data_IF_037162827403
#
_entry.id   IF_037162827403
#
_cell.length_a   1.000
_cell.length_b   1.000
_cell.length_c   1.000
_cell.angle_alpha   90.00
_cell.angle_beta   90.00
_cell.angle_gamma   90.00
#
_symmetry.space_group_name_H-M   'P 1'
#
loop_
_entity.id
_entity.type
_entity.pdbx_description
1 polymer ?
#
# COMPACT_ATOMS: atom_id res chain seq x y z
N UNK A 1 24.55 7.66 5.63
CA UNK A 1 22.92 7.79 5.66
C UNK A 1 22.77 9.30 6.28
N UNK A 2 22.08 9.39 5.33
CA UNK A 2 21.45 11.32 5.50
C UNK A 2 20.61 11.12 6.84
N UNK A 3 20.63 12.21 7.72
CA UNK A 3 19.72 12.29 8.69
C UNK A 3 18.26 11.65 8.01
N UNK A 4 17.29 11.40 8.25
CA UNK A 4 16.91 11.29 7.88
C UNK A 4 15.18 12.17 9.21
N UNK A 5 15.69 12.77 9.62
CA UNK A 5 14.95 13.32 10.74
C UNK A 5 15.20 15.41 10.43
N UNK A 6 14.35 16.24 10.89
CA UNK A 6 14.42 16.81 11.03
C UNK A 6 14.72 17.88 12.58
N UNK A 7 15.94 18.47 13.14
CA UNK A 7 16.03 19.53 14.22
C UNK A 7 14.21 20.07 14.88
N UNK A 8 13.44 20.84 14.20
CA UNK A 8 12.30 21.31 14.42
C UNK A 8 11.47 20.09 14.53
N UNK A 9 11.35 18.88 14.42
CA UNK A 9 10.36 17.91 14.28
C UNK A 9 10.60 17.24 15.61
N UNK A 10 12.23 16.89 15.58
CA UNK A 10 12.55 16.10 17.16
C UNK A 10 11.84 17.35 18.18
N UNK A 11 12.65 18.86 18.34
CA UNK A 11 12.01 19.84 18.99
C UNK A 11 10.17 19.68 19.12
N UNK A 12 10.00 19.22 18.08
CA UNK A 12 8.14 19.32 18.39
C UNK A 12 7.34 18.31 19.15
N UNK A 13 8.33 17.13 18.88
CA UNK A 13 8.14 15.76 19.40
C UNK A 13 8.24 15.78 20.66
N UNK A 14 9.91 16.59 21.16
CA UNK A 14 9.95 16.31 22.50
C UNK A 14 8.55 17.39 23.82
N UNK A 15 8.40 18.44 22.72
CA UNK A 15 7.41 19.66 23.61
C UNK A 15 5.94 18.62 23.51
N UNK A 16 5.76 17.50 22.99
CA UNK A 16 4.65 16.64 22.99
C UNK A 16 4.70 15.89 24.30
N UNK A 17 5.93 15.11 24.15
CA UNK A 17 6.31 14.26 25.26
C UNK A 17 6.09 14.93 26.72
N UNK A 18 6.50 16.35 26.89
CA UNK A 18 6.73 16.97 27.97
C UNK A 18 5.47 17.67 28.57
N UNK A 19 4.46 17.97 27.48
CA UNK A 19 2.86 18.03 27.72
C UNK A 19 2.26 17.15 28.23
N UNK A 20 3.06 15.83 28.28
CA UNK A 20 1.89 14.04 28.76
C UNK A 20 1.60 14.10 27.74
N UNK A 21 1.20 14.43 26.16
CA UNK A 21 1.19 13.46 24.64
C UNK A 21 1.85 12.71 24.02
N UNK A 22 1.13 11.52 24.30
CA UNK A 22 1.85 10.35 23.34
C UNK A 22 1.92 10.59 21.57
N UNK A 23 2.98 11.28 21.59
CA UNK A 23 2.81 10.92 19.66
C UNK A 23 3.19 10.18 19.25
N UNK A 24 2.86 8.88 19.80
CA UNK A 24 2.57 7.61 18.87
C UNK A 24 1.37 7.04 19.71
N UNK A 25 0.34 7.06 19.56
CA UNK A 25 -0.73 6.12 20.22
C UNK A 25 -1.24 4.98 20.13
N UNK A 26 -0.83 4.25 21.22
CA UNK A 26 -0.99 2.21 20.49
C UNK A 26 -2.65 2.19 20.26
N UNK A 27 -3.69 3.54 20.33
CA UNK A 27 -5.20 3.00 20.15
C UNK A 27 -5.06 4.83 19.10
N UNK A 28 -5.55 4.09 17.45
CA UNK A 28 -6.10 4.78 16.77
C UNK A 28 -7.46 5.58 16.89
N UNK A 29 -8.41 5.86 15.72
CA UNK A 29 -9.37 6.10 15.98
C UNK A 29 -10.36 5.10 14.61
N UNK A 30 -11.60 5.22 15.37
CA UNK A 30 -12.45 4.21 14.04
C UNK A 30 -13.20 5.43 13.40
N UNK A 31 -12.64 5.12 12.09
CA UNK A 31 -12.53 6.23 10.88
C UNK A 31 -13.30 5.27 9.66
N UNK A 32 -14.12 6.46 8.96
CA UNK A 32 -14.49 6.21 7.41
C UNK A 32 -13.23 6.38 6.54
N UNK A 33 -13.45 5.68 5.42
CA UNK A 33 -12.63 5.36 4.27
C UNK A 33 -13.09 7.37 3.37
N UNK A 34 -12.16 7.89 3.22
CA UNK A 34 -12.28 9.11 2.40
C UNK A 34 -12.97 9.15 1.11
N UNK A 35 -12.79 8.19 0.85
CA UNK A 35 -13.42 8.01 -0.69
C UNK A 35 -14.72 7.57 -0.65
N UNK A 36 -15.37 6.63 -0.07
CA UNK A 36 -16.97 6.67 0.71
C UNK A 36 -17.14 7.71 1.16
N UNK A 37 -16.76 8.50 2.42
CA UNK A 37 -17.47 9.90 2.75
C UNK A 37 -17.52 10.79 1.19
N UNK A 38 -16.59 10.94 0.73
CA UNK A 38 -16.52 11.84 -0.53
C UNK A 38 -17.56 11.56 -1.44
N UNK A 39 -18.29 10.32 -1.79
CA UNK A 39 -19.57 9.57 -2.34
C UNK A 39 -20.78 10.32 -2.23
N UNK A 40 -20.74 10.24 -0.46
CA UNK A 40 -22.35 10.86 -0.05
C UNK A 40 -22.23 12.30 0.18
N UNK A 41 -21.09 12.87 -0.16
CA UNK A 41 -21.37 14.85 0.06
C UNK A 41 -22.25 14.99 -0.91
N UNK A 42 -22.37 14.39 -2.33
CA UNK A 42 -23.84 15.15 -2.61
C UNK A 42 -22.67 16.44 -3.91
N UNK A 43 -23.62 17.30 -4.85
CA UNK A 43 -23.18 18.17 -5.46
C UNK A 43 -22.90 19.64 -3.91
N UNK A 44 -22.14 20.55 -4.41
CA UNK A 44 -22.12 21.51 -3.61
C UNK A 44 -23.67 22.33 -3.53
N UNK A 45 -23.29 22.70 -2.06
CA UNK A 45 -24.41 23.46 -1.30
C UNK A 45 -24.12 24.76 -0.74
N UNK A 46 -24.52 25.40 -0.07
CA UNK A 46 -24.12 26.94 0.41
C UNK A 46 -22.39 26.56 1.37
N UNK A 47 -21.73 27.30 1.44
CA UNK A 47 -20.41 27.17 1.81
C UNK A 47 -20.31 26.99 3.62
N UNK A 48 -19.55 25.83 4.23
CA UNK A 48 -19.53 25.82 5.99
C UNK A 48 -19.92 24.47 6.29
N UNK A 49 -19.43 23.85 7.45
CA UNK A 49 -20.46 22.57 7.49
C UNK A 49 -21.93 22.30 7.96
N UNK A 50 -22.47 21.22 7.21
CA UNK A 50 -23.45 20.82 7.33
C UNK A 50 -23.94 20.22 8.28
N UNK A 51 -24.90 20.99 9.50
CA UNK A 51 -25.17 20.37 10.44
C UNK A 51 -25.61 18.88 10.23
N UNK A 52 -25.63 17.94 11.08
CA UNK A 52 -25.60 16.35 10.83
C UNK A 52 -25.27 15.63 10.17
N UNK A 53 -24.31 15.82 9.71
CA UNK A 53 -22.94 15.01 8.59
C UNK A 53 -22.00 14.83 9.59
N UNK A 54 -21.95 14.44 10.93
CA UNK A 54 -20.69 14.01 11.26
C UNK A 54 -19.93 12.92 10.43
N UNK A 55 -18.47 12.98 10.65
CA UNK A 55 -17.65 12.00 10.37
C UNK A 55 -16.15 11.90 10.52
N UNK A 56 -15.55 10.84 10.96
CA UNK A 56 -14.40 10.59 11.23
C UNK A 56 -13.28 9.64 10.48
N UNK A 57 -12.64 10.68 9.99
CA UNK A 57 -11.20 10.11 9.66
C UNK A 57 -10.22 9.78 9.58
N UNK A 58 -9.40 8.98 9.30
CA UNK A 58 -7.37 8.73 9.68
C UNK A 58 -6.69 8.31 8.21
N UNK A 59 -5.70 9.21 9.08
CA UNK A 59 -4.78 9.39 7.19
C UNK A 59 -3.71 10.15 7.25
N UNK A 60 -3.00 10.50 6.45
CA UNK A 60 -2.06 11.35 6.46
C UNK A 60 -1.94 12.72 5.89
N UNK A 61 -1.74 13.59 6.75
CA UNK A 61 -1.46 14.91 6.68
C UNK A 61 -0.52 15.38 5.20
N UNK A 62 -0.85 15.89 4.43
CA UNK A 62 -0.27 16.52 3.49
C UNK A 62 0.82 17.80 3.12
N UNK A 63 0.04 18.56 3.58
CA UNK A 63 0.62 20.17 3.46
C UNK A 63 -0.50 21.01 4.72
N UNK A 64 -0.16 22.11 5.04
CA UNK A 64 -1.09 22.99 5.77
C UNK A 64 -0.84 24.57 6.07
N UNK A 65 -1.55 24.91 5.59
CA UNK A 65 -1.68 26.45 4.84
C UNK A 65 -2.64 27.19 6.25
N UNK A 66 -1.86 28.00 6.77
CA UNK A 66 -2.40 28.69 7.86
C UNK A 66 -2.34 29.87 8.01
N UNK A 67 -3.73 30.34 7.57
CA UNK A 67 -4.40 31.67 7.80
C UNK A 67 -4.67 32.38 9.41
N UNK A 68 -4.17 32.05 10.10
CA UNK A 68 -4.18 32.60 11.41
C UNK A 68 -5.24 32.12 12.24
N UNK A 69 -6.60 32.62 12.30
CA UNK A 69 -7.57 31.97 12.81
C UNK A 69 -8.14 30.39 11.87
N UNK A 70 -7.84 30.16 10.73
CA UNK A 70 -7.76 29.15 10.08
C UNK A 70 -7.09 28.49 9.50
N UNK A 71 -6.75 26.97 9.13
CA UNK A 71 -6.07 26.09 8.97
C UNK A 71 -6.55 25.87 8.11
N UNK A 72 -6.40 24.86 6.34
CA UNK A 72 -6.43 24.21 5.72
C UNK A 72 -5.30 23.23 5.50
N UNK A 73 -5.90 22.00 5.40
CA UNK A 73 -5.11 21.04 5.31
C UNK A 73 -5.60 19.51 4.57
N UNK A 74 -4.99 19.38 3.43
CA UNK A 74 -5.38 17.92 2.89
C UNK A 74 -5.09 16.08 3.72
N UNK A 75 -5.81 15.57 3.87
CA UNK A 75 -5.84 14.12 4.87
C UNK A 75 -5.89 13.31 3.76
N UNK A 76 -4.96 12.21 3.13
CA UNK A 76 -4.73 11.07 2.72
C UNK A 76 -4.77 9.74 3.27
N UNK A 77 -6.04 9.22 2.94
CA UNK A 77 -5.92 7.71 3.05
C UNK A 77 -5.78 6.34 1.67
N UNK A 78 -6.02 5.42 1.95
CA UNK A 78 -6.15 4.45 0.70
C UNK A 78 -7.07 5.12 -0.50
N UNK A 79 -8.22 5.32 0.13
CA UNK A 79 -8.91 5.28 -0.82
C UNK A 79 -9.38 6.79 -1.15
N UNK A 80 -8.70 8.05 -1.05
CA UNK A 80 -9.05 9.11 -1.55
C UNK A 80 -8.39 10.37 -0.32
N UNK A 81 -8.39 11.77 -1.07
CA UNK A 81 -7.83 12.90 -0.76
C UNK A 81 -9.02 13.66 -0.29
N UNK A 82 -9.34 14.25 1.22
CA UNK A 82 -10.31 15.35 1.47
C UNK A 82 -9.44 16.46 2.11
N UNK A 83 -9.95 17.77 1.81
CA UNK A 83 -9.47 19.12 2.49
C UNK A 83 -10.04 19.03 4.48
N UNK A 84 -9.24 19.17 5.03
CA UNK A 84 -10.01 19.70 6.46
C UNK A 84 -9.04 21.23 6.63
N UNK A 85 -10.71 21.62 7.34
CA UNK A 85 -10.76 23.01 7.78
C UNK A 85 -10.77 23.35 8.92
N UNK A 86 -9.27 23.38 9.91
CA UNK A 86 -9.49 23.71 11.13
C UNK A 86 -9.91 25.43 11.47
N UNK A 87 -10.62 25.64 12.24
CA UNK A 87 -11.22 26.92 12.78
C UNK A 87 -10.94 27.63 14.37
N UNK A 88 -10.40 28.54 14.41
CA UNK A 88 -9.79 28.55 16.05
C UNK A 88 -11.27 27.95 16.40
N UNK A 89 -11.93 28.74 16.71
CA UNK A 89 -13.38 29.01 17.62
C UNK A 89 -14.17 27.62 17.71
N UNK A 90 -14.26 26.73 16.71
CA UNK A 90 -14.17 24.99 16.80
C UNK A 90 -13.46 24.07 17.75
N UNK A 91 -12.21 24.48 17.14
CA UNK A 91 -10.91 24.15 18.27
C UNK A 91 -10.34 24.58 19.44
N UNK A 92 -10.89 25.50 20.02
CA UNK A 92 -10.12 26.84 21.37
C UNK A 92 -9.00 26.09 22.07
N UNK A 93 -9.63 25.08 22.95
CA UNK A 93 -8.91 24.59 23.66
C UNK A 93 -7.38 23.91 22.83
N UNK A 94 -7.89 23.33 21.90
CA UNK A 94 -6.75 22.14 20.91
C UNK A 94 -5.80 23.09 19.82
N UNK A 95 -6.20 24.74 19.94
CA UNK A 95 -5.64 25.12 19.03
C UNK A 95 -4.21 25.91 19.15
N UNK A 96 -3.80 25.55 20.43
CA UNK A 96 -2.16 25.86 20.56
C UNK A 96 -1.24 24.49 19.91
N UNK A 97 -2.41 23.47 20.10
CA UNK A 97 -1.59 22.22 19.55
C UNK A 97 -1.35 21.66 17.92
N UNK A 98 -1.98 23.15 17.45
CA UNK A 98 -1.80 22.67 15.70
C UNK A 98 -0.30 23.39 15.61
N UNK A 99 0.57 23.88 16.22
CA UNK A 99 1.76 23.84 15.96
C UNK A 99 2.64 22.84 15.85
N UNK A 100 2.34 21.99 16.52
CA UNK A 100 3.19 20.75 16.84
C UNK A 100 2.50 19.33 15.44
N UNK A 101 1.51 20.28 14.76
CA UNK A 101 1.94 19.20 13.27
C UNK A 101 2.63 19.83 12.59
N UNK A 102 2.79 18.59 11.64
CA UNK A 102 3.46 19.01 10.35
C UNK A 102 3.01 18.01 9.42
N UNK A 103 3.20 18.00 7.64
CA UNK A 103 3.25 17.14 6.74
C UNK A 103 4.22 16.10 6.52
N UNK A 104 3.23 15.12 6.46
CA UNK A 104 3.42 13.58 6.89
C UNK A 104 3.00 13.16 8.55
N UNK A 105 2.29 13.37 9.46
CA UNK A 105 1.11 12.89 10.38
C UNK A 105 0.42 12.40 9.88
N UNK A 106 0.56 11.32 10.92
CA UNK A 106 -0.79 10.55 10.65
C UNK A 106 -1.86 11.27 12.01
N UNK A 107 -2.92 11.41 11.48
CA UNK A 107 -4.01 12.27 11.82
C UNK A 107 -5.49 11.54 12.49
N UNK A 108 -6.23 11.48 13.19
CA UNK A 108 -7.71 11.37 13.17
C UNK A 108 -8.22 12.30 13.33
N UNK A 109 -9.47 13.22 12.62
CA UNK A 109 -9.91 14.06 12.28
C UNK A 109 -11.72 14.06 12.60
N UNK A 110 -12.32 14.39 13.73
CA UNK A 110 -13.36 14.04 13.75
C UNK A 110 -14.49 15.53 13.50
N UNK A 111 -15.04 15.65 12.60
CA UNK A 111 -15.88 17.20 12.40
C UNK A 111 -16.98 16.57 11.20
N UNK A 112 -17.45 18.09 10.48
CA UNK A 112 -18.90 18.44 10.01
C UNK A 112 -18.09 18.27 8.32
N UNK A 113 -19.12 17.44 7.30
CA UNK A 113 -18.72 17.40 6.08
C UNK A 113 -19.36 18.95 5.48
N UNK A 114 -18.49 19.43 5.04
CA UNK A 114 -19.49 20.79 4.35
C UNK A 114 -18.55 21.01 2.82
N UNK A 115 -18.63 22.74 2.37
CA UNK A 115 -17.67 22.75 1.36
C UNK A 115 -17.24 24.04 1.83
N UNK A 116 -16.05 24.63 1.23
CA UNK A 116 -15.83 25.53 1.28
C UNK A 116 -16.29 26.92 0.47
N UNK A 117 -16.18 28.39 0.68
CA UNK A 117 -16.92 29.20 -0.75
C UNK A 117 -16.37 29.24 -2.36
N UNK A 118 -15.15 28.10 -2.25
CA UNK A 118 -15.20 27.45 -4.05
C UNK A 118 -15.30 26.27 -4.42
N UNK A 119 -16.19 25.93 -3.27
CA UNK A 119 -17.06 24.89 -3.00
C UNK A 119 -16.18 23.21 -3.25
N UNK A 120 -15.32 23.50 -2.97
CA UNK A 120 -14.20 22.79 -2.39
C UNK A 120 -14.69 21.57 -0.95
N UNK A 121 -15.10 20.32 -0.96
CA UNK A 121 -15.17 19.51 -0.13
C UNK A 121 -14.43 19.42 1.02
N UNK A 122 -15.19 19.67 2.18
CA UNK A 122 -14.00 20.33 3.59
C UNK A 122 -14.59 18.98 4.27
N UNK A 123 -14.15 18.71 5.25
CA UNK A 123 -14.16 18.17 6.73
C UNK A 123 -14.14 19.86 7.59
N UNK A 124 -14.71 19.88 8.24
CA UNK A 124 -15.07 21.05 9.05
C UNK A 124 -14.86 20.31 10.41
N UNK A 125 -13.08 20.43 11.31
CA UNK A 125 -13.08 19.72 12.16
C UNK A 125 -13.49 20.09 13.61
N UNK A 126 -13.84 19.35 14.59
CA UNK A 126 -13.88 19.62 15.86
C UNK A 126 -13.45 18.60 16.88
N UNK A 127 -12.66 17.80 16.03
CA UNK A 127 -11.35 17.43 17.20
C UNK A 127 -10.20 16.40 16.00
N UNK A 128 -9.34 17.07 16.86
CA UNK A 128 -8.55 16.51 16.04
C UNK A 128 -7.40 15.91 16.84
N UNK A 129 -6.55 14.50 16.48
CA UNK A 129 -6.08 13.83 17.10
C UNK A 129 -4.73 13.21 16.43
N UNK A 130 -3.35 13.43 16.99
CA UNK A 130 -2.27 13.12 16.48
C UNK A 130 -2.43 11.61 16.79
N UNK A 131 -1.78 10.68 15.30
CA UNK A 131 -1.83 9.67 15.59
C UNK A 131 -0.46 8.99 15.32
N UNK A 132 0.21 9.34 14.56
CA UNK A 132 1.83 9.05 14.54
C UNK A 132 2.60 10.53 14.22
N UNK A 133 3.27 10.97 15.07
CA UNK A 133 4.22 12.24 14.86
C UNK A 133 5.64 11.61 13.26
N UNK A 134 5.25 12.48 12.93
CA UNK A 134 6.38 12.45 11.11
C UNK A 134 7.27 13.05 11.58
N UNK A 135 8.89 12.43 11.92
CA UNK A 135 9.80 13.06 12.48
C UNK A 135 11.06 13.47 11.07
N UNK A 136 10.65 13.35 10.19
CA UNK A 136 11.23 13.05 8.77
C UNK A 136 10.07 14.12 8.15
N UNK A 137 10.98 15.05 6.96
CA UNK A 137 10.17 15.95 6.07
C UNK A 137 9.71 15.14 4.83
N UNK A 138 8.54 15.69 4.63
CA UNK A 138 7.82 14.61 3.31
C UNK A 138 8.97 15.10 2.26
N UNK A 139 9.22 14.84 1.03
CA UNK A 139 9.63 14.87 -0.16
C UNK A 139 8.95 16.35 -0.35
N UNK A 140 9.76 17.36 -1.48
CA UNK A 140 9.56 18.38 -1.95
C UNK A 140 7.68 18.43 -2.62
N UNK A 141 6.98 19.41 -2.43
CA UNK A 141 5.62 19.34 -2.91
C UNK A 141 5.02 19.01 -3.93
N UNK A 142 6.39 18.93 -5.51
CA UNK A 142 5.81 19.64 -7.12
C UNK A 142 6.21 18.22 -7.69
N UNK A 143 6.93 16.95 -7.31
CA UNK A 143 7.53 16.00 -7.75
C UNK A 143 7.97 14.70 -6.62
N UNK A 144 7.09 14.61 -5.93
CA UNK A 144 7.36 13.39 -4.53
C UNK A 144 8.77 13.53 -4.77
N UNK A 145 9.22 11.81 -4.85
CA UNK A 145 10.66 11.46 -5.12
C UNK A 145 11.36 11.48 -6.83
N UNK A 146 11.70 12.11 -7.22
CA UNK A 146 12.31 12.25 -8.88
C UNK A 146 13.33 11.34 -9.08
N UNK A 147 14.40 10.88 -8.00
CA UNK A 147 15.38 9.98 -7.65
C UNK A 147 14.80 8.81 -7.86
N UNK A 148 15.17 8.01 -9.27
CA UNK A 148 14.32 6.13 -9.03
C UNK A 148 15.32 5.32 -8.11
N UNK A 149 16.82 5.48 -7.59
CA UNK A 149 16.99 5.06 -6.55
C UNK A 149 16.34 4.96 -5.95
N UNK A 150 16.38 6.60 -4.86
CA UNK A 150 15.24 6.95 -3.53
C UNK A 150 13.93 6.37 -4.09
N UNK A 151 13.37 6.51 -4.92
CA UNK A 151 12.33 5.91 -4.68
C UNK A 151 12.10 4.46 -4.84
N UNK A 152 12.71 3.64 -4.68
CA UNK A 152 13.14 2.21 -4.64
C UNK A 152 13.24 1.97 -3.22
N UNK A 153 14.20 2.38 -2.73
CA UNK A 153 14.91 2.62 -1.45
C UNK A 153 13.68 2.90 -0.35
N UNK A 154 13.41 3.94 -0.84
CA UNK A 154 12.30 4.62 -0.10
C UNK A 154 10.88 4.69 -0.52
N UNK A 155 10.40 3.25 -1.11
CA UNK A 155 9.37 2.88 -1.35
C UNK A 155 7.92 2.96 -0.71
N UNK A 156 7.75 3.29 0.72
CA UNK A 156 6.95 3.60 1.63
C UNK A 156 6.63 4.99 2.14
N UNK A 157 7.63 5.98 1.42
CA UNK A 157 7.61 7.00 0.97
C UNK A 157 7.06 7.85 -0.07
N UNK A 158 7.26 7.40 -1.21
CA UNK A 158 7.11 7.11 -2.62
C UNK A 158 5.61 6.60 -3.26
N UNK A 159 5.05 6.12 -2.13
CA UNK A 159 3.84 5.82 -2.10
C UNK A 159 2.66 6.57 -1.63
N UNK A 160 2.54 7.40 -0.92
CA UNK A 160 1.71 8.47 -0.22
C UNK A 160 2.33 9.76 -1.08
N UNK A 161 3.79 10.10 -1.29
CA UNK A 161 4.15 11.53 -1.90
C UNK A 161 4.28 11.41 -3.40
N UNK A 162 3.68 10.51 -3.81
CA UNK A 162 3.96 10.71 -5.81
C UNK A 162 2.59 9.85 -6.31
N UNK A 163 1.87 10.81 -7.06
CA UNK A 163 0.38 10.34 -7.88
C UNK A 163 0.46 9.02 -8.75
N UNK A 164 -0.27 7.93 -8.19
CA UNK A 164 -0.31 7.12 -9.33
C UNK A 164 0.67 5.87 -8.68
N UNK A 165 1.89 5.67 -7.85
CA UNK A 165 2.55 4.85 -7.44
C UNK A 165 1.86 3.82 -6.69
N UNK A 166 0.57 3.89 -5.64
CA UNK A 166 -0.13 3.28 -4.62
C UNK A 166 -0.87 2.74 -5.72
N UNK A 167 -1.39 2.83 -7.03
CA UNK A 167 -2.57 1.96 -8.19
C UNK A 167 -1.65 1.08 -8.73
N UNK A 168 -0.52 1.42 -9.04
CA UNK A 168 -0.03 0.11 -9.81
C UNK A 168 0.34 -0.94 -9.05
N UNK A 169 0.71 -1.04 -7.22
CA UNK A 169 0.46 -2.22 -6.23
C UNK A 169 -1.09 -2.77 -5.99
N UNK A 170 -1.84 -1.76 -5.96
CA UNK A 170 -3.61 -2.00 -5.56
C UNK A 170 -3.59 -2.96 -7.36
N UNK A 171 -3.65 -2.38 -8.42
CA UNK A 171 -3.60 -3.40 -9.18
C UNK A 171 -3.07 -4.54 -9.27
N UNK A 172 -1.91 -4.29 -9.09
CA UNK A 172 -0.83 -5.84 -9.33
C UNK A 172 -1.51 -6.97 -7.97
N UNK A 173 -2.24 -6.43 -6.51
CA UNK A 173 -3.25 -7.25 -5.92
C UNK A 173 -4.44 -7.99 -6.65
N UNK A 174 -4.90 -6.58 -7.21
CA UNK A 174 -6.60 -7.81 -8.07
C UNK A 174 -6.13 -7.75 -9.09
N UNK A 175 -5.24 -8.04 -10.16
CA UNK A 175 -4.29 -8.64 -11.10
C UNK A 175 -4.49 -11.01 -10.38
N UNK A 176 -3.44 -10.84 -9.02
CA UNK A 176 -3.35 -11.97 -7.94
C UNK A 176 -4.54 -12.57 -8.01
N UNK A 177 -5.63 -11.97 -6.91
CA UNK A 177 -6.73 -12.63 -6.60
C UNK A 177 -7.45 -12.89 -7.72
N UNK A 178 -7.59 -11.93 -9.23
CA UNK A 178 -8.70 -12.18 -10.50
C UNK A 178 -8.23 -13.77 -10.79
N UNK A 179 -6.90 -13.60 -11.10
CA UNK A 179 -6.23 -15.30 -11.46
C UNK A 179 -6.28 -16.53 -10.69
N UNK A 180 -6.17 -16.43 -9.14
CA UNK A 180 -6.48 -17.20 -8.62
C UNK A 180 -8.14 -17.78 -8.67
N UNK A 181 -9.52 -16.59 -8.55
CA UNK A 181 -10.42 -17.02 -8.84
C UNK A 181 -10.65 -17.50 -10.14
N UNK A 182 -10.28 -17.17 -11.09
CA UNK A 182 -10.36 -17.79 -12.07
C UNK A 182 -10.01 -19.45 -12.32
N UNK A 183 -8.89 -19.80 -11.87
CA UNK A 183 -7.97 -21.01 -11.84
C UNK A 183 -8.81 -22.09 -11.06
N UNK A 184 -9.15 -21.26 -10.23
CA UNK A 184 -9.68 -22.17 -8.96
C UNK A 184 -11.85 -22.34 -9.60
N UNK A 185 -12.05 -21.55 -10.54
CA UNK A 185 -13.41 -21.98 -11.16
C UNK A 185 -13.05 -22.94 -12.23
N UNK A 186 -11.85 -23.25 -12.79
CA UNK A 186 -11.90 -24.24 -13.56
C UNK A 186 -11.15 -25.53 -12.63
N UNK A 187 -11.42 -25.73 -11.74
CA UNK A 187 -11.24 -26.75 -10.73
C UNK A 187 -9.17 -27.21 -10.65
N UNK A 188 -8.86 -26.16 -10.59
CA UNK A 188 -7.41 -25.81 -10.47
C UNK A 188 -7.29 -25.75 -8.34
N UNK A 189 -6.65 -26.42 -8.47
CA UNK A 189 -6.26 -26.46 -6.74
C UNK A 189 -4.73 -25.92 -6.64
N UNK A 190 -4.60 -24.32 -5.58
CA UNK A 190 -3.69 -24.35 -5.19
C UNK A 190 -2.58 -24.80 -4.07
N UNK A 191 -1.41 -25.13 -4.43
CA UNK A 191 -0.46 -25.56 -3.63
C UNK A 191 0.30 -24.70 -3.44
N UNK A 192 1.11 -25.46 -1.94
CA UNK A 192 2.44 -24.39 -1.26
C UNK A 192 3.86 -25.65 -1.53
N UNK A 193 4.62 -25.57 -2.10
CA UNK A 193 5.51 -26.32 -2.48
C UNK A 193 6.59 -25.53 -1.77
N UNK A 194 7.88 -26.83 -1.36
CA UNK A 194 9.00 -26.05 -0.75
C UNK A 194 9.90 -25.12 -1.23
N UNK A 195 10.32 -24.20 -0.34
CA UNK A 195 11.21 -23.22 -1.26
C UNK A 195 12.35 -23.35 -0.73
N UNK A 196 12.79 -24.31 -0.07
CA UNK A 196 14.43 -24.87 0.45
C UNK A 196 14.80 -26.57 -0.61
N UNK A 197 15.22 -26.25 -1.31
CA UNK A 197 15.10 -27.75 -2.03
C UNK A 197 16.56 -28.66 -1.66
N UNK A 198 16.89 -29.89 -1.89
CA UNK A 198 17.98 -30.64 -1.79
C UNK A 198 19.00 -30.56 -2.95
N UNK A 199 17.90 -30.47 -4.10
CA UNK A 199 18.31 -30.46 -5.43
C UNK A 199 18.09 -29.51 -6.16
N UNK A 200 18.96 -28.57 -6.91
CA UNK A 200 18.44 -27.25 -7.87
C UNK A 200 17.64 -27.93 -8.77
N UNK A 201 16.69 -27.60 -9.36
CA UNK A 201 16.40 -28.20 -11.25
C UNK A 201 14.85 -27.00 -11.31
N UNK A 202 14.47 -27.15 -11.91
CA UNK A 202 13.41 -26.83 -13.03
C UNK A 202 13.71 -25.99 -13.52
N UNK A 203 14.36 -25.50 -13.87
CA UNK A 203 15.08 -23.75 -14.33
C UNK A 203 16.59 -24.40 -15.13
N UNK A 204 17.32 -23.59 -16.41
CA UNK A 204 18.00 -23.25 -16.43
C UNK A 204 19.02 -21.90 -15.60
N UNK A 205 19.11 -21.75 -14.62
CA UNK A 205 19.47 -20.76 -13.55
C UNK A 205 20.40 -21.19 -12.70
N UNK A 206 21.02 -20.40 -11.75
CA UNK A 206 22.02 -19.97 -10.85
C UNK A 206 21.02 -20.37 -9.60
N UNK A 207 21.14 -21.18 -8.12
CA UNK A 207 20.81 -21.03 -7.30
C UNK A 207 21.19 -19.88 -6.55
N UNK A 208 20.85 -19.62 -5.41
CA UNK A 208 21.19 -19.33 -3.75
C UNK A 208 21.72 -20.68 -2.98
N UNK A 209 22.89 -20.22 -2.46
CA UNK A 209 22.53 -21.88 -1.32
C UNK A 209 22.67 -21.31 -0.20
N UNK A 210 22.72 -22.25 0.57
CA UNK A 210 22.25 -22.30 1.88
C UNK A 210 22.40 -23.35 2.95
N UNK A 211 23.23 -23.17 4.20
CA UNK A 211 23.39 -24.14 5.01
C UNK A 211 22.42 -24.88 5.78
N UNK A 212 21.58 -26.55 5.95
CA UNK A 212 21.13 -26.47 6.79
C UNK A 212 21.83 -27.38 8.35
N UNK A 213 22.18 -26.48 9.41
CA UNK A 213 22.61 -26.70 9.92
C UNK A 213 22.68 -28.31 11.04
N UNK A 214 21.68 -28.54 10.99
CA UNK A 214 21.06 -29.38 11.77
C UNK A 214 21.10 -30.68 11.27
N UNK A 215 21.41 -30.99 9.80
CA UNK A 215 21.29 -31.72 8.72
C UNK A 215 22.15 -31.67 8.37
N UNK A 216 23.15 -30.96 8.27
CA UNK A 216 24.90 -30.85 8.10
C UNK A 216 25.05 -31.00 6.34
N UNK A 217 23.87 -30.24 5.65
CA UNK A 217 23.58 -30.21 4.05
C UNK A 217 22.97 -28.51 3.56
N UNK A 218 24.14 -28.73 2.45
CA UNK A 218 23.53 -27.28 1.31
C UNK A 218 22.20 -27.67 1.42
N UNK A 219 21.63 -26.76 0.93
CA UNK A 219 20.17 -26.55 0.28
C UNK A 219 20.41 -25.56 -0.59
N UNK A 220 19.48 -25.45 -1.83
CA UNK A 220 19.25 -24.03 -2.32
C UNK A 220 17.65 -23.67 -2.22
N UNK A 221 17.68 -22.64 -2.25
CA UNK A 221 16.70 -21.38 -2.88
C UNK A 221 15.99 -21.89 -4.24
N UNK A 222 14.74 -22.45 -3.91
CA UNK A 222 14.46 -22.61 -5.96
C UNK A 222 14.58 -21.81 -6.49
N UNK A 223 15.05 -22.51 -7.57
CA UNK A 223 14.55 -21.12 -9.08
C UNK A 223 13.55 -21.48 -9.84
N UNK A 224 12.68 -22.56 -9.43
CA UNK A 224 11.52 -22.59 -9.84
C UNK A 224 10.50 -23.85 -9.07
N UNK A 225 9.03 -23.98 -9.03
CA UNK A 225 7.93 -25.09 -8.39
C UNK A 225 8.18 -26.27 -9.33
N UNK A 226 8.89 -26.36 -10.57
CA UNK A 226 8.22 -27.46 -11.43
C UNK A 226 8.55 -28.85 -10.64
N UNK A 227 9.70 -29.34 -10.37
CA UNK A 227 10.02 -30.52 -9.88
C UNK A 227 8.58 -30.91 -8.53
N UNK A 228 8.19 -30.20 -7.88
CA UNK A 228 7.05 -30.31 -7.25
C UNK A 228 6.10 -30.61 -7.52
N UNK A 229 5.75 -29.48 -8.45
CA UNK A 229 4.35 -29.18 -9.23
C UNK A 229 3.97 -30.43 -9.97
N UNK A 230 4.86 -30.70 -10.77
CA UNK A 230 5.23 -32.30 -11.32
C UNK A 230 5.11 -33.56 -10.48
N UNK A 231 5.28 -33.69 -9.15
CA UNK A 231 4.79 -34.48 -8.15
C UNK A 231 3.48 -34.72 -7.22
N UNK A 232 3.43 -33.40 -7.41
CA UNK A 232 1.92 -33.44 -7.08
C UNK A 232 0.94 -34.04 -7.87
N UNK A 233 1.19 -33.43 -9.67
CA UNK A 233 0.31 -34.43 -10.53
C UNK A 233 0.78 -35.97 -10.63
N UNK A 234 1.87 -36.25 -10.42
CA UNK A 234 2.17 -38.37 -9.73
C UNK A 234 1.20 -38.41 -8.92
N UNK A 235 1.16 -37.72 -7.61
CA UNK A 235 0.36 -37.74 -6.84
C UNK A 235 -1.41 -38.04 -6.70
N UNK A 236 -1.56 -37.78 -8.02
CA UNK A 236 -3.02 -37.85 -8.50
C UNK A 236 -4.14 -36.13 -7.93
N UNK A 237 -3.02 -35.24 -8.16
CA UNK A 237 -3.50 -33.92 -7.74
C UNK A 237 -3.55 -33.05 -9.47
N UNK A 238 -5.03 -33.62 -10.66
CA UNK A 238 -5.00 -33.20 -11.56
C UNK A 238 -4.41 -31.64 -12.13
N UNK A 239 -4.98 -30.93 -11.44
CA UNK A 239 -4.61 -29.66 -11.76
C UNK A 239 -4.40 -28.97 -11.09
N UNK A 240 -3.68 -28.16 -10.72
CA UNK A 240 -2.36 -27.45 -9.62
C UNK A 240 -1.57 -26.30 -10.13
N UNK A 241 -1.75 -25.06 -9.29
CA UNK A 241 -0.96 -24.00 -9.58
C UNK A 241 -0.34 -23.30 -8.19
N UNK A 242 0.77 -22.78 -8.52
CA UNK A 242 1.51 -22.23 -7.31
C UNK A 242 2.08 -20.53 -8.12
N UNK A 243 1.33 -19.67 -6.82
CA UNK A 243 2.34 -18.18 -7.02
C UNK A 243 3.27 -18.51 -6.20
N UNK A 244 4.51 -18.94 -6.85
CA UNK A 244 5.61 -18.84 -5.71
C UNK A 244 6.57 -17.78 -5.82
N UNK A 245 7.36 -17.46 -4.97
CA UNK A 245 8.57 -16.61 -5.15
C UNK A 245 9.73 -17.94 -5.34
N UNK A 246 10.51 -17.40 -6.65
CA UNK A 246 11.82 -18.10 -7.04
C UNK A 246 12.97 -17.04 -6.96
N UNK A 247 13.84 -17.82 -6.81
CA UNK A 247 15.51 -16.79 -6.51
C UNK A 247 16.45 -17.14 -7.84
N UNK A 248 17.16 -16.00 -8.13
CA UNK A 248 18.42 -16.75 -9.51
C UNK A 248 19.37 -15.91 -9.03
N UNK A 249 19.91 -16.69 -9.01
CA UNK A 249 21.72 -15.76 -8.26
C UNK A 249 22.44 -15.54 -9.39
N UNK A 250 22.03 -14.45 -10.62
CA UNK A 250 22.43 -14.04 -11.74
C UNK A 250 22.48 -12.09 -11.19
N UNK A 251 22.96 -11.95 -12.78
CA UNK A 251 22.54 -10.29 -13.14
C UNK A 251 21.59 -9.86 -13.04
N UNK A 252 21.88 -8.61 -11.96
CA UNK A 252 21.08 -7.62 -12.06
C UNK A 252 20.52 -6.69 -13.71
N UNK A 253 19.36 -6.81 -13.91
CA UNK A 253 18.81 -5.60 -15.13
C UNK A 253 17.73 -4.87 -14.74
N UNK A 254 16.81 -4.26 -15.25
CA UNK A 254 15.56 -3.22 -14.86
C UNK A 254 14.67 -4.67 -15.26
N UNK A 255 14.43 -5.53 -15.57
CA UNK A 255 13.71 -6.79 -16.06
C UNK A 255 14.10 -7.53 -15.17
N UNK A 256 15.48 -7.85 -14.83
CA UNK A 256 15.45 -9.40 -13.85
C UNK A 256 16.20 -8.75 -12.57
N UNK A 257 15.42 -9.12 -11.66
CA UNK A 257 15.56 -9.18 -10.22
C UNK A 257 16.31 -10.79 -9.64
N UNK A 258 16.94 -10.61 -8.65
CA UNK A 258 17.28 -11.80 -7.89
C UNK A 258 16.12 -12.72 -7.19
N UNK A 259 15.32 -12.28 -6.59
CA UNK A 259 13.87 -12.88 -6.01
C UNK A 259 12.64 -11.85 -7.20
N UNK A 260 11.84 -12.77 -7.56
CA UNK A 260 10.30 -12.36 -8.14
C UNK A 260 9.45 -13.36 -8.06
N UNK A 261 8.43 -13.25 -8.39
CA UNK A 261 6.95 -13.97 -7.82
C UNK A 261 6.97 -14.43 -9.79
N UNK A 262 6.53 -15.82 -9.34
CA UNK A 262 5.83 -16.51 -10.95
C UNK A 262 4.93 -17.36 -10.71
N UNK A 263 3.88 -17.32 -11.43
CA UNK A 263 3.05 -18.82 -11.29
C UNK A 263 3.09 -19.47 -12.01
N UNK A 264 3.10 -21.07 -11.69
CA UNK A 264 3.20 -22.20 -12.64
C UNK A 264 1.63 -23.04 -12.55
N UNK A 265 1.74 -23.33 -13.49
CA UNK A 265 0.03 -24.12 -13.31
C UNK A 265 0.83 -25.57 -14.48
N UNK A 266 -0.14 -26.58 -14.17
CA UNK A 266 -0.22 -28.07 -14.31
C UNK A 266 -1.54 -29.04 -14.74
N UNK A 267 -1.50 -29.38 -15.85
CA UNK A 267 -2.76 -30.03 -16.02
C UNK A 267 -2.39 -31.66 -16.62
N UNK A 268 -3.09 -32.81 -15.80
CA UNK A 268 -3.17 -33.73 -16.26
C UNK A 268 -3.43 -33.55 -17.71
N UNK A 269 -3.25 -34.98 -18.29
CA UNK A 269 -3.66 -35.46 -19.74
C UNK A 269 -4.20 -34.06 -20.67
N UNK A 270 -3.50 -33.14 -20.10
CA UNK A 270 -3.34 -31.91 -21.39
C UNK A 270 -2.57 -31.35 -22.36
N UNK A 271 -2.25 -31.32 -23.00
CA UNK A 271 -1.51 -30.80 -24.19
C UNK A 271 -0.89 -29.32 -24.33
N UNK A 272 -0.39 -28.93 -25.45
CA UNK A 272 0.43 -27.16 -25.37
C UNK A 272 -0.97 -26.41 -25.73
N UNK A 273 -1.65 -26.77 -26.32
CA UNK A 273 -2.92 -26.27 -27.18
C UNK A 273 -4.14 -26.15 -25.48
N UNK A 274 -3.93 -26.38 -24.46
CA UNK A 274 -5.00 -26.31 -23.36
C UNK A 274 -3.86 -25.44 -22.91
N UNK A 275 -2.60 -25.20 -22.90
CA UNK A 275 -1.80 -24.36 -22.18
C UNK A 275 -2.04 -22.81 -22.95
N UNK A 276 -2.41 -23.12 -24.40
CA UNK A 276 -2.33 -21.65 -24.65
C UNK A 276 -3.69 -21.01 -24.53
N UNK A 277 -5.01 -22.03 -24.39
CA UNK A 277 -5.90 -21.69 -24.25
C UNK A 277 -6.48 -20.75 -22.96
N UNK A 278 -5.60 -21.54 -21.90
CA UNK A 278 -5.68 -21.02 -20.40
C UNK A 278 -4.72 -20.00 -20.59
N UNK A 279 -3.68 -19.73 -20.62
CA UNK A 279 -2.93 -18.00 -20.76
C UNK A 279 -3.72 -17.16 -21.66
N UNK A 280 -4.05 -17.22 -23.07
CA UNK A 280 -5.31 -16.53 -23.92
C UNK A 280 -6.35 -16.08 -22.77
N UNK A 281 -7.05 -16.74 -22.12
CA UNK A 281 -7.87 -16.62 -20.93
C UNK A 281 -7.97 -15.85 -20.28
N UNK A 282 -6.76 -16.30 -19.18
CA UNK A 282 -6.01 -15.04 -18.53
C UNK A 282 -6.25 -13.95 -18.57
N UNK A 283 -5.26 -13.43 -20.06
CA UNK A 283 -4.59 -12.53 -20.31
C UNK A 283 -5.63 -11.75 -20.71
N UNK A 284 -6.62 -12.09 -21.55
CA UNK A 284 -8.21 -11.58 -22.09
C UNK A 284 -8.87 -11.20 -21.13
N UNK A 285 -9.11 -12.02 -19.79
CA UNK A 285 -10.17 -11.50 -18.77
C UNK A 285 -9.30 -10.64 -17.85
N UNK A 286 -8.20 -10.89 -17.03
CA UNK A 286 -7.38 -9.45 -16.81
C UNK A 286 -7.44 -8.28 -17.63
N UNK A 287 -7.46 -8.46 -19.17
CA UNK A 287 -7.57 -6.68 -19.11
C UNK A 287 -8.96 -6.74 -19.83
N UNK A 288 -10.36 -7.22 -19.85
CA UNK A 288 -11.21 -6.96 -19.30
C UNK A 288 -11.44 -6.11 -17.82
N UNK A 289 -11.05 -7.00 -17.21
CA UNK A 289 -11.23 -6.96 -15.37
C UNK A 289 -10.48 -5.56 -14.82
N UNK A 290 -9.49 -5.37 -15.20
CA UNK A 290 -8.45 -4.34 -14.41
C UNK A 290 -8.29 -3.39 -15.31
N UNK A 291 -8.56 -3.93 -16.77
CA UNK A 291 -8.25 -2.29 -17.97
C UNK A 291 -9.41 -2.08 -18.36
N UNK A 292 -10.17 -2.72 -18.37
CA UNK A 292 -12.17 -2.50 -19.68
C UNK A 292 -11.91 -2.27 -20.72
N UNK A 293 -10.87 -2.93 -21.02
CA UNK A 293 -10.22 -3.59 -22.73
C UNK A 293 -10.71 -4.49 -23.09
#
# INVERSE_FOLDING_TARGET
MTELTHPDRLAKLARLREAGQDPYPARGVVAEPIGELLAHMGTAAAPGPRAGTPATIAGRLLSMRDFGKLVFAPVLDRSGRVQIGMQQARLEAWWPERKNLDGGDLVGITGELGFTQKGEPTLWATEVKLLAKSVAPPPEKWHGLADKEIRYRRRYVDLWSSDGVADVFVKRAKVLSWIRRHLESQSYLEVETPTLHPIAGGAAARPFVTHHNALGMNLFLRIAPELYLKRCIVGGLERVFEFSRNFRNEGLSLRHNPEFTMLELYEAQADYRRMIEIFERIVSGLAQEICGT
#
